data_IF_222808973223
#
_entry.id   IF_222808973223
#
_cell.length_a   1.000
_cell.length_b   1.000
_cell.length_c   1.000
_cell.angle_alpha   90.00
_cell.angle_beta   90.00
_cell.angle_gamma   90.00
#
_symmetry.space_group_name_H-M   'P 1'
#
loop_
_entity.id
_entity.type
_entity.pdbx_description
1 polymer ?
#
# COMPACT_ATOMS: atom_id res chain seq x y z
N UNK A 1 0.56 -3.02 11.55
CA UNK A 1 1.62 -1.55 11.54
C UNK A 1 2.22 -1.60 12.74
N UNK A 2 3.61 -1.07 12.27
CA UNK A 2 4.97 -1.11 13.18
C UNK A 2 4.60 0.67 13.93
N UNK A 3 5.09 0.82 15.19
CA UNK A 3 4.64 1.74 15.91
C UNK A 3 6.66 2.73 15.12
N UNK A 4 6.21 4.15 14.99
CA UNK A 4 7.46 5.18 14.47
C UNK A 4 7.29 6.27 15.53
N UNK A 5 7.76 7.32 14.93
CA UNK A 5 8.05 8.68 15.45
C UNK A 5 6.35 9.05 15.70
N UNK A 6 5.50 9.06 15.56
CA UNK A 6 3.86 9.64 16.00
C UNK A 6 3.48 8.39 16.99
N UNK A 7 3.88 7.54 17.33
CA UNK A 7 3.37 6.34 18.41
C UNK A 7 2.37 5.47 17.92
N UNK A 8 1.52 5.02 18.78
CA UNK A 8 -0.01 4.69 18.50
C UNK A 8 -0.61 5.73 17.84
N UNK A 9 -0.82 6.68 18.16
CA UNK A 9 -1.87 8.06 17.49
C UNK A 9 -1.74 7.78 15.78
N UNK A 10 -0.58 7.90 15.63
CA UNK A 10 0.08 7.95 14.14
C UNK A 10 0.11 6.52 13.08
N UNK A 11 -0.20 5.54 14.21
CA UNK A 11 -0.19 4.18 13.67
C UNK A 11 -1.47 3.60 13.34
N UNK A 12 -2.23 3.95 14.75
CA UNK A 12 -4.14 3.89 14.22
C UNK A 12 -4.95 4.84 13.42
N UNK A 13 -4.16 6.08 12.83
CA UNK A 13 -5.26 6.71 11.71
C UNK A 13 -4.22 6.25 10.80
N UNK A 14 -3.31 6.15 10.47
CA UNK A 14 -2.83 5.14 9.23
C UNK A 14 -3.39 3.68 9.09
N UNK A 15 -3.88 2.98 9.65
CA UNK A 15 -4.75 1.77 9.62
C UNK A 15 -5.92 1.99 9.37
N UNK A 16 -6.50 2.97 9.83
CA UNK A 16 -8.34 3.70 9.61
C UNK A 16 -8.09 4.09 8.21
N UNK A 17 -7.23 4.66 7.30
CA UNK A 17 -7.15 5.55 5.84
C UNK A 17 -6.88 4.06 4.71
N UNK A 18 -6.83 2.95 5.15
CA UNK A 18 -6.71 1.85 4.27
C UNK A 18 -8.60 1.77 3.81
N UNK A 19 -8.80 0.72 4.65
CA UNK A 19 -10.44 0.44 4.62
C UNK A 19 -11.50 1.01 4.99
N UNK A 20 -11.34 2.69 5.42
CA UNK A 20 -11.80 3.38 6.25
C UNK A 20 -13.13 2.93 7.24
N UNK A 21 -12.18 2.16 7.85
CA UNK A 21 -12.67 1.78 9.24
C UNK A 21 -11.94 2.62 10.35
N UNK A 22 -13.61 2.81 11.05
CA UNK A 22 -12.75 3.30 12.66
C UNK A 22 -11.98 2.63 13.51
N UNK A 23 -11.74 3.19 14.40
CA UNK A 23 -11.36 2.71 15.61
C UNK A 23 -11.68 3.24 17.08
N UNK A 24 -12.32 2.68 18.15
CA UNK A 24 -12.33 2.86 19.41
C UNK A 24 -10.89 2.98 20.43
N UNK A 25 -10.27 3.53 21.00
CA UNK A 25 -8.93 2.95 21.12
C UNK A 25 -9.24 3.69 23.11
N UNK A 26 -8.60 2.70 23.96
CA UNK A 26 -8.54 3.41 25.13
C UNK A 26 -7.83 4.22 25.59
N UNK A 27 -8.19 5.54 26.15
CA UNK A 27 -7.11 6.78 26.48
C UNK A 27 -5.74 6.46 27.45
N UNK A 28 -4.98 6.69 26.34
CA UNK A 28 -3.53 6.11 27.21
C UNK A 28 -2.61 7.51 27.70
N UNK A 29 -3.26 8.59 27.67
CA UNK A 29 -2.57 9.76 27.46
C UNK A 29 -1.35 10.07 26.62
N UNK A 30 -0.35 10.50 27.18
CA UNK A 30 1.08 10.81 26.72
C UNK A 30 1.21 10.07 26.18
N UNK A 31 0.96 8.29 26.57
CA UNK A 31 1.64 7.25 25.97
C UNK A 31 1.26 6.98 24.22
N UNK A 32 0.02 7.88 23.85
CA UNK A 32 -0.51 7.58 22.18
C UNK A 32 0.59 7.99 21.71
N UNK A 33 1.12 8.86 22.29
CA UNK A 33 2.51 9.79 21.16
C UNK A 33 4.25 9.16 21.44
N UNK A 34 3.77 8.47 22.13
CA UNK A 34 5.46 7.62 22.83
C UNK A 34 5.80 7.39 21.17
N UNK A 35 6.95 7.00 21.38
CA UNK A 35 8.07 6.25 20.38
C UNK A 35 8.47 4.71 20.84
N UNK A 36 7.61 4.20 19.55
CA UNK A 36 7.65 2.39 20.01
C UNK A 36 8.23 1.95 19.27
N UNK A 37 9.52 1.70 18.75
CA UNK A 37 10.26 0.76 18.10
C UNK A 37 10.32 0.01 18.01
N UNK A 38 10.07 -1.24 17.09
CA UNK A 38 9.40 -2.46 17.13
C UNK A 38 8.90 -2.90 18.53
N UNK A 39 7.49 -2.14 18.01
CA UNK A 39 6.29 -2.32 18.68
C UNK A 39 5.33 -2.53 17.47
N UNK A 40 4.14 -3.33 17.53
CA UNK A 40 3.33 -3.29 16.72
C UNK A 40 1.65 -3.49 16.78
N UNK A 41 1.22 -2.33 16.22
CA UNK A 41 -0.42 -2.94 16.25
C UNK A 41 -1.39 -3.69 15.25
N UNK A 42 -2.01 -4.35 15.86
CA UNK A 42 -2.48 -6.03 14.99
C UNK A 42 -3.85 -5.89 14.89
N UNK A 43 -4.33 -5.65 14.32
CA UNK A 43 -6.22 -5.94 14.12
C UNK A 43 -6.55 -7.54 13.81
N UNK A 44 -7.34 -8.32 14.63
CA UNK A 44 -7.19 -9.36 14.94
C UNK A 44 -8.83 -9.96 15.52
N UNK A 45 -9.43 -10.76 14.19
CA UNK A 45 -11.09 -11.24 14.56
C UNK A 45 -10.87 -12.42 15.90
N UNK A 46 -9.92 -12.88 15.92
CA UNK A 46 -9.48 -13.58 17.84
C UNK A 46 -8.81 -13.10 18.49
N UNK A 47 -9.02 -13.09 19.64
CA UNK A 47 -8.13 -12.84 20.63
C UNK A 47 -7.02 -13.29 21.01
N UNK A 48 -5.83 -12.67 20.52
CA UNK A 48 -4.55 -12.85 20.81
C UNK A 48 -4.22 -12.58 22.55
N UNK A 49 -3.17 -13.56 22.82
CA UNK A 49 -3.00 -13.85 23.99
C UNK A 49 -1.54 -13.59 24.32
N UNK A 50 -0.82 -13.59 25.73
CA UNK A 50 0.82 -13.47 25.32
C UNK A 50 0.58 -12.53 26.71
N UNK A 51 2.55 -13.03 27.02
CA UNK A 51 2.98 -12.01 28.00
C UNK A 51 3.54 -10.55 27.69
N UNK A 52 3.58 -10.31 26.03
CA UNK A 52 3.39 -8.72 25.61
C UNK A 52 2.41 -8.52 24.96
N UNK A 53 1.28 -8.79 24.50
CA UNK A 53 0.49 -8.54 24.52
C UNK A 53 -0.77 -7.99 25.04
N UNK A 54 -1.36 -6.52 24.40
CA UNK A 54 -2.11 -5.69 25.40
C UNK A 54 -3.34 -5.18 24.21
N UNK A 55 -4.40 -5.33 24.75
CA UNK A 55 -5.65 -4.74 24.00
C UNK A 55 -5.64 -3.47 23.97
N UNK A 56 -5.69 -2.80 23.17
CA UNK A 56 -5.57 -1.42 22.31
C UNK A 56 -7.31 -0.50 22.49
N UNK A 57 -8.00 -1.68 21.83
CA UNK A 57 -9.37 -1.08 21.64
C UNK A 57 -9.99 -1.86 20.86
N UNK A 58 -11.00 -1.62 19.68
CA UNK A 58 -12.10 -2.53 18.97
C UNK A 58 -12.33 -1.61 17.68
N UNK A 59 -12.04 -2.11 16.24
CA UNK A 59 -12.47 -1.44 15.73
C UNK A 59 -13.94 -0.83 15.32
N UNK A 60 -14.50 0.06 14.32
CA UNK A 60 -15.95 0.69 14.32
C UNK A 60 -16.30 0.55 13.42
N UNK A 61 -17.66 0.61 12.81
CA UNK A 61 -17.87 0.77 11.04
C UNK A 61 -17.87 1.95 11.10
N UNK A 62 -17.64 3.13 11.69
CA UNK A 62 -17.78 4.49 11.37
C UNK A 62 -16.28 4.83 11.00
N UNK A 63 -16.54 6.26 10.24
CA UNK A 63 -14.88 6.22 9.36
C UNK A 63 -14.56 7.18 10.36
N UNK A 64 -13.90 7.50 12.24
CA UNK A 64 -13.66 8.05 12.62
C UNK A 64 -12.68 7.34 13.68
N UNK A 65 -11.88 7.98 14.22
CA UNK A 65 -10.88 8.19 15.76
C UNK A 65 -11.93 8.20 16.99
N UNK A 66 -11.64 7.24 18.23
CA UNK A 66 -12.32 7.44 19.30
C UNK A 66 -10.88 7.26 20.79
N UNK A 67 -10.95 8.43 20.95
CA UNK A 67 -9.87 8.40 21.95
C UNK A 67 -10.60 9.12 23.57
N UNK A 68 -11.22 7.75 24.42
CA UNK A 68 -11.58 8.88 25.17
C UNK A 68 -13.30 9.19 25.00
N UNK A 69 -13.28 10.68 25.40
CA UNK A 69 -14.56 11.62 25.14
C UNK A 69 -14.05 11.95 23.83
N UNK A 70 -12.78 12.17 22.79
CA UNK A 70 -12.62 12.71 21.95
C UNK A 70 -12.46 11.91 20.58
N UNK A 71 -13.59 12.25 19.96
CA UNK A 71 -13.83 12.09 18.52
C UNK A 71 -13.20 12.35 17.53
N UNK A 72 -12.20 12.19 16.07
CA UNK A 72 -11.94 12.53 15.38
C UNK A 72 -12.10 11.69 13.81
N UNK A 73 -13.13 13.06 13.48
CA UNK A 73 -13.37 12.37 11.94
C UNK A 73 -12.10 12.15 11.17
N UNK A 74 -12.46 11.12 10.69
CA UNK A 74 -10.68 10.26 9.52
C UNK A 74 -11.18 11.23 8.24
N UNK A 75 -12.11 11.87 7.91
CA UNK A 75 -12.13 12.07 6.04
C UNK A 75 -11.19 13.28 6.72
N UNK A 76 -11.12 13.94 8.00
CA UNK A 76 -10.44 15.59 7.91
C UNK A 76 -8.97 15.27 7.89
N UNK A 77 -8.78 14.05 9.22
CA UNK A 77 -7.58 13.41 9.27
C UNK A 77 -6.70 12.94 7.94
N UNK A 78 -7.36 12.24 7.52
CA UNK A 78 -6.79 11.37 5.87
C UNK A 78 -6.39 12.97 5.23
N UNK A 79 -7.22 13.99 4.84
CA UNK A 79 -7.25 14.78 4.05
C UNK A 79 -5.98 15.93 4.78
N UNK A 80 -5.89 16.09 5.87
CA UNK A 80 -4.57 16.78 6.64
C UNK A 80 -3.43 15.94 6.27
N UNK A 81 -3.48 14.51 6.31
CA UNK A 81 -2.34 13.80 5.48
C UNK A 81 -1.75 14.04 3.86
N UNK A 82 -2.97 13.83 3.50
CA UNK A 82 -2.79 14.00 2.18
C UNK A 82 -2.09 15.44 1.39
N UNK A 83 -2.85 16.05 2.07
CA UNK A 83 -2.43 17.68 1.78
C UNK A 83 -1.12 18.51 2.19
N UNK A 84 -0.68 17.16 2.98
CA UNK A 84 0.98 18.13 3.40
C UNK A 84 1.41 18.19 2.72
N UNK A 85 1.79 16.96 1.28
CA UNK A 85 2.80 17.19 0.78
C UNK A 85 2.06 17.36 -1.30
N UNK A 86 0.81 17.97 -0.83
CA UNK A 86 0.13 17.88 -2.65
C UNK A 86 0.82 18.91 -3.45
N UNK A 87 0.79 19.93 -2.46
CA UNK A 87 2.09 20.71 -3.14
C UNK A 87 2.97 20.91 -3.81
N UNK A 88 3.82 19.94 -3.44
CA UNK A 88 5.20 19.04 -4.35
C UNK A 88 4.80 17.54 -5.05
N UNK A 89 3.95 17.44 -4.47
CA UNK A 89 3.35 15.64 -4.96
C UNK A 89 1.90 15.57 -5.04
N UNK A 90 1.25 16.67 -5.81
CA UNK A 90 -0.18 15.85 -6.33
C UNK A 90 -0.59 14.55 -5.87
N UNK A 91 -1.51 14.09 -5.59
CA UNK A 91 -1.74 12.73 -5.34
C UNK A 91 -2.91 12.93 -6.42
N UNK A 92 -3.34 13.80 -7.25
CA UNK A 92 -4.33 13.67 -8.52
C UNK A 92 -4.03 14.05 -9.28
N UNK A 93 -4.14 14.30 -10.37
CA UNK A 93 -3.59 14.87 -11.30
C UNK A 93 -4.88 15.83 -11.67
N UNK A 94 -4.68 17.11 -12.06
CA UNK A 94 -5.33 18.40 -12.40
C UNK A 94 -5.86 18.24 -13.92
N UNK A 95 -5.59 17.54 -14.57
CA UNK A 95 -6.04 17.56 -15.72
C UNK A 95 -7.14 16.74 -16.27
N UNK A 96 -7.98 16.91 -17.02
CA UNK A 96 -9.52 16.03 -17.07
C UNK A 96 -9.08 14.99 -17.94
N UNK A 97 -9.19 13.94 -17.31
CA UNK A 97 -9.08 12.73 -17.66
C UNK A 97 -10.30 12.68 -18.76
N UNK A 98 -10.15 12.67 -20.16
CA UNK A 98 -10.97 12.26 -21.25
C UNK A 98 -11.50 10.96 -20.66
N UNK A 99 -12.59 10.85 -21.02
CA UNK A 99 -13.55 9.27 -19.87
C UNK A 99 -12.60 8.77 -21.30
N UNK A 100 -11.52 7.42 -20.95
CA UNK A 100 -11.22 6.58 -21.51
C UNK A 100 -12.43 5.46 -21.74
N UNK A 101 -13.02 5.37 -22.98
CA UNK A 101 -13.81 4.39 -23.21
C UNK A 101 -13.05 2.84 -23.63
N UNK A 102 -13.04 2.09 -22.15
CA UNK A 102 -12.07 0.99 -22.58
C UNK A 102 -12.70 0.32 -23.61
N UNK A 103 -12.19 -0.24 -24.89
CA UNK A 103 -12.46 -1.16 -25.58
C UNK A 103 -12.08 -2.80 -25.26
N UNK A 104 -12.43 -3.58 -24.24
CA UNK A 104 -11.67 -4.96 -24.21
C UNK A 104 -11.83 -6.08 -25.88
N UNK A 105 -10.59 -6.13 -25.44
CA UNK A 105 -9.57 -7.22 -26.47
C UNK A 105 -10.52 -8.35 -26.73
N UNK A 106 -11.29 -8.44 -27.94
CA UNK A 106 -12.52 -9.62 -28.27
C UNK A 106 -12.24 -10.36 -28.57
N UNK A 107 -10.66 -10.00 -29.54
CA UNK A 107 -10.59 -11.42 -30.24
C UNK A 107 -10.77 -12.90 -30.11
N UNK A 108 -11.17 -13.86 -30.62
CA UNK A 108 -11.07 -15.28 -30.96
C UNK A 108 -9.86 -15.90 -31.84
N UNK A 109 -9.35 -15.09 -32.38
CA UNK A 109 -7.98 -15.79 -32.90
C UNK A 109 -6.71 -15.22 -32.35
N UNK A 110 -6.31 -16.38 -31.61
CA UNK A 110 -5.05 -16.19 -30.80
C UNK A 110 -4.39 -16.40 -32.14
N UNK A 111 -3.12 -14.98 -31.98
CA UNK A 111 -2.09 -15.29 -33.00
C UNK A 111 -0.92 -15.95 -32.52
N UNK A 112 -0.85 -16.85 -33.12
CA UNK A 112 0.36 -18.35 -32.93
C UNK A 112 1.64 -18.08 -33.83
N UNK A 113 3.17 -17.87 -33.20
CA UNK A 113 3.98 -17.73 -34.06
C UNK A 113 4.00 -18.98 -34.83
N UNK A 114 4.18 -19.09 -35.96
CA UNK A 114 4.57 -19.81 -37.33
C UNK A 114 5.38 -20.60 -36.96
N UNK A 115 6.90 -19.64 -37.09
CA UNK A 115 7.97 -20.28 -36.70
C UNK A 115 8.38 -20.37 -35.09
N UNK A 116 8.53 -21.65 -34.75
CA UNK A 116 8.38 -21.97 -33.21
C UNK A 116 10.15 -22.36 -33.15
N UNK A 117 10.98 -21.33 -32.02
CA UNK A 117 12.07 -21.97 -31.71
C UNK A 117 11.92 -21.65 -30.54
N UNK A 118 12.67 -23.32 -30.69
CA UNK A 118 13.19 -23.65 -28.73
C UNK A 118 13.38 -22.41 -27.82
N UNK A 119 14.76 -21.61 -28.58
CA UNK A 119 15.73 -20.78 -27.65
C UNK A 119 15.28 -19.21 -28.31
N UNK A 120 14.34 -18.76 -27.98
CA UNK A 120 14.10 -17.86 -28.45
C UNK A 120 15.18 -16.66 -27.94
N UNK A 121 15.80 -15.62 -28.88
CA UNK A 121 16.55 -14.69 -28.85
C UNK A 121 15.11 -13.32 -27.78
N UNK A 122 15.67 -13.03 -26.76
CA UNK A 122 14.73 -11.79 -26.14
C UNK A 122 15.83 -10.65 -26.34
N UNK A 123 15.55 -9.51 -26.80
CA UNK A 123 15.80 -8.04 -26.67
C UNK A 123 15.45 -7.66 -24.98
N UNK A 124 16.29 -7.16 -24.12
CA UNK A 124 16.01 -6.31 -23.05
C UNK A 124 16.51 -5.31 -23.21
N UNK A 125 15.69 -3.83 -23.62
CA UNK A 125 16.14 -2.87 -23.63
C UNK A 125 16.66 -1.97 -22.47
N UNK A 126 17.45 -1.32 -22.05
CA UNK A 126 17.83 -0.66 -20.92
C UNK A 126 18.32 0.87 -21.49
N UNK A 127 17.51 1.72 -21.07
CA UNK A 127 17.43 2.83 -21.09
C UNK A 127 18.22 3.57 -19.71
N UNK A 128 18.41 5.09 -19.45
CA UNK A 128 18.73 6.02 -18.62
C UNK A 128 17.17 6.06 -17.35
N UNK A 129 17.46 5.36 -16.31
CA UNK A 129 15.87 5.27 -15.83
C UNK A 129 15.30 3.81 -15.68
N UNK A 130 15.52 2.92 -16.82
CA UNK A 130 15.01 1.52 -16.37
C UNK A 130 15.32 1.07 -15.16
N UNK A 131 14.69 0.25 -14.34
CA UNK A 131 15.03 -0.94 -13.64
C UNK A 131 14.61 -2.23 -13.96
N UNK A 132 14.99 -3.20 -13.08
CA UNK A 132 14.97 -4.38 -13.26
C UNK A 132 15.50 -5.30 -14.47
N UNK A 133 15.81 -4.40 -15.41
CA UNK A 133 16.43 -4.99 -16.36
C UNK A 133 17.56 -6.49 -16.43
N UNK A 134 18.65 -6.34 -15.31
CA UNK A 134 19.14 -7.62 -14.98
C UNK A 134 18.62 -8.37 -14.26
N UNK A 135 17.61 -8.30 -13.74
CA UNK A 135 16.68 -9.66 -13.06
C UNK A 135 15.95 -10.40 -14.02
N UNK A 136 15.32 -9.29 -14.60
CA UNK A 136 14.44 -9.98 -16.41
C UNK A 136 15.72 -10.74 -17.25
N UNK A 137 16.86 -10.47 -17.23
CA UNK A 137 17.99 -11.00 -18.11
C UNK A 137 18.23 -12.58 -17.36
N UNK A 138 18.27 -12.65 -16.09
CA UNK A 138 18.58 -13.38 -15.31
C UNK A 138 17.78 -14.14 -14.94
N UNK A 139 16.13 -13.99 -15.05
CA UNK A 139 15.03 -14.90 -15.02
C UNK A 139 14.70 -15.63 -17.08
N UNK A 140 15.10 -14.85 -17.55
CA UNK A 140 15.19 -15.09 -18.97
C UNK A 140 16.33 -16.62 -19.03
N UNK A 141 17.20 -16.30 -18.62
CA UNK A 141 18.95 -17.13 -18.65
C UNK A 141 18.36 -18.64 -18.43
N UNK A 142 17.47 -18.71 -16.60
CA UNK A 142 16.92 -19.64 -15.87
C UNK A 142 15.95 -19.97 -16.70
N UNK A 143 15.13 -19.69 -18.27
CA UNK A 143 14.33 -20.52 -18.96
C UNK A 143 15.12 -20.59 -19.92
N UNK A 144 16.33 -20.61 -19.91
CA UNK A 144 17.39 -21.20 -21.48
C UNK A 144 16.96 -20.18 -22.60
N UNK A 145 16.66 -19.01 -22.46
CA UNK A 145 16.33 -18.04 -23.65
C UNK A 145 17.54 -17.62 -23.48
N UNK A 146 17.79 -17.08 -24.84
CA UNK A 146 18.94 -15.91 -25.54
C UNK A 146 18.80 -15.11 -25.37
N UNK A 147 19.71 -14.17 -24.75
CA UNK A 147 19.23 -12.13 -24.34
C UNK A 147 19.91 -11.82 -25.29
N UNK A 148 19.44 -10.84 -26.05
CA UNK A 148 20.45 -9.98 -26.55
C UNK A 148 20.06 -8.32 -25.92
N UNK A 149 21.48 -7.64 -25.43
CA UNK A 149 21.50 -6.33 -24.71
C UNK A 149 21.95 -5.32 -26.06
#
# INVERSE_FOLDING_TARGET
MTLKTGGIAEAVSKMTFGNRVGAKIFNLGDELFKLGYGTFIVESNVELTGKNVELLGETISEYKVIVGDIEIDMTVGEKVWLDKLFPVFPHKTVEKVEKYIWTPYTTKNIVVCKNKIAKPRVLVPAFPGTNCEYDSVEYLKKLGQNQIY
#
